data_IF_553936893047
#
_entry.id   IF_553936893047
#
_cell.length_a   1.000
_cell.length_b   1.000
_cell.length_c   1.000
_cell.angle_alpha   90.00
_cell.angle_beta   90.00
_cell.angle_gamma   90.00
#
_symmetry.space_group_name_H-M   'P 1'
#
loop_
_entity.id
_entity.type
_entity.pdbx_description
1 polymer ?
#
# COMPACT_ATOMS: atom_id res chain seq x y z
N UNK A 1 -0.50 12.08 11.59
CA UNK A 1 -1.29 11.62 10.80
C UNK A 1 -1.98 12.94 9.96
N UNK A 2 -1.85 12.88 9.25
CA UNK A 2 -2.54 14.27 7.83
C UNK A 2 -3.51 13.22 7.10
N UNK A 3 -4.18 13.79 6.31
CA UNK A 3 -5.44 13.21 5.32
C UNK A 3 -4.74 14.23 4.13
N UNK A 4 -3.66 13.53 3.40
CA UNK A 4 -3.59 13.92 2.11
C UNK A 4 -3.57 13.01 1.01
N UNK A 5 -3.92 13.81 -0.20
CA UNK A 5 -3.72 13.04 -1.62
C UNK A 5 -2.70 13.14 -2.44
N UNK A 6 -2.15 12.05 -2.13
CA UNK A 6 -0.26 11.69 -2.71
C UNK A 6 -0.20 11.03 -3.92
N UNK A 7 0.39 11.69 -5.00
CA UNK A 7 0.59 11.91 -6.12
C UNK A 7 1.90 11.19 -6.46
N UNK A 8 2.27 10.29 -6.88
CA UNK A 8 3.80 9.65 -7.03
C UNK A 8 3.99 9.02 -8.73
N UNK A 9 5.09 9.54 -9.07
CA UNK A 9 5.54 8.87 -10.30
C UNK A 9 7.00 8.95 -10.58
N UNK A 10 7.40 7.86 -11.47
CA UNK A 10 8.71 7.64 -11.56
C UNK A 10 8.89 8.05 -12.94
N UNK A 11 10.01 8.92 -12.64
CA UNK A 11 10.78 9.97 -13.37
C UNK A 11 12.22 9.79 -13.95
N UNK A 12 12.31 10.66 -14.20
CA UNK A 12 14.73 11.23 -14.97
C UNK A 12 15.04 11.99 -13.57
N UNK A 13 13.92 12.66 -13.03
CA UNK A 13 14.25 13.76 -12.29
C UNK A 13 13.51 13.43 -10.83
N UNK A 14 14.06 14.09 -9.68
CA UNK A 14 13.30 14.05 -7.82
C UNK A 14 13.35 15.56 -8.10
N UNK A 15 11.70 15.38 -7.76
CA UNK A 15 10.82 16.52 -7.36
C UNK A 15 9.85 16.26 -6.27
N UNK A 16 9.42 17.62 -5.54
CA UNK A 16 8.13 17.08 -4.21
C UNK A 16 7.42 18.67 -4.32
N UNK A 17 6.36 18.65 -5.16
CA UNK A 17 5.43 19.96 -4.70
C UNK A 17 4.05 19.16 -3.68
N UNK A 18 3.91 20.40 -3.04
CA UNK A 18 2.63 20.45 -1.71
C UNK A 18 1.75 21.42 -2.48
N UNK A 19 0.22 20.96 -1.88
CA UNK A 19 -0.75 22.18 -2.18
C UNK A 19 -1.58 22.14 -1.01
N UNK A 20 -1.83 22.93 -0.54
CA UNK A 20 -3.53 23.11 0.69
C UNK A 20 -4.90 24.18 -0.36
N UNK A 21 -5.73 24.06 0.11
CA UNK A 21 -6.56 24.91 -0.10
C UNK A 21 -6.56 26.25 0.80
N UNK A 22 -5.53 26.29 1.66
CA UNK A 22 -4.73 27.96 2.08
C UNK A 22 -3.35 27.74 1.75
N UNK A 23 -3.01 29.37 2.62
CA UNK A 23 -1.49 29.58 2.58
C UNK A 23 -1.54 28.89 3.56
N UNK A 24 -1.96 29.29 4.95
CA UNK A 24 -1.71 29.18 6.58
C UNK A 24 -1.68 27.18 6.69
N UNK A 25 -2.63 26.58 5.83
CA UNK A 25 -2.66 25.20 5.78
C UNK A 25 -1.16 24.89 5.11
N UNK A 26 -0.83 25.38 4.00
CA UNK A 26 0.44 25.28 2.58
C UNK A 26 1.86 24.91 3.60
N UNK A 27 1.47 26.31 4.26
CA UNK A 27 2.93 26.38 5.22
C UNK A 27 3.32 25.46 6.45
N UNK A 28 2.10 24.69 7.05
CA UNK A 28 2.42 23.58 8.02
C UNK A 28 2.74 22.26 6.99
N UNK A 29 2.51 22.38 5.96
CA UNK A 29 3.11 20.75 5.12
C UNK A 29 4.92 20.92 5.16
N UNK A 30 5.22 19.50 5.96
CA UNK A 30 6.30 19.43 6.46
C UNK A 30 6.87 18.69 5.21
N UNK A 31 8.21 19.03 4.57
CA UNK A 31 8.51 18.25 3.57
C UNK A 31 10.21 17.99 3.54
N UNK A 32 10.80 16.91 4.19
CA UNK A 32 12.09 16.65 5.00
C UNK A 32 12.76 15.36 4.29
N UNK A 33 14.26 15.14 3.98
CA UNK A 33 14.39 14.32 3.66
C UNK A 33 15.93 14.13 4.18
N UNK A 34 15.29 13.30 5.25
CA UNK A 34 16.25 12.49 6.31
C UNK A 34 16.85 10.84 5.91
N UNK A 35 18.11 10.84 5.74
CA UNK A 35 18.80 9.89 5.79
C UNK A 35 18.57 9.01 4.43
N UNK A 36 18.07 9.92 3.14
CA UNK A 36 17.63 8.90 2.35
C UNK A 36 16.15 8.99 1.80
N UNK A 37 14.97 9.39 3.18
CA UNK A 37 14.51 9.28 3.40
C UNK A 37 13.08 10.25 3.09
N UNK A 38 12.58 10.73 2.29
CA UNK A 38 11.52 11.69 1.77
C UNK A 38 10.12 11.87 3.21
N UNK A 39 9.95 12.16 4.10
CA UNK A 39 9.62 12.78 5.14
C UNK A 39 7.92 13.84 4.63
N UNK A 40 7.00 13.32 4.59
CA UNK A 40 5.49 14.75 3.71
C UNK A 40 5.15 14.10 5.20
N UNK A 41 4.24 15.67 5.95
CA UNK A 41 3.49 15.71 7.05
C UNK A 41 2.82 16.73 7.43
N UNK A 42 2.18 16.75 7.96
CA UNK A 42 1.39 17.81 8.38
C UNK A 42 1.31 18.61 9.80
N UNK A 43 1.85 19.50 10.38
CA UNK A 43 2.09 20.04 11.70
C UNK A 43 0.31 20.55 11.70
N UNK A 44 -0.36 19.87 12.97
CA UNK A 44 -2.04 20.19 13.57
C UNK A 44 -1.81 20.77 14.34
N UNK A 45 -0.07 21.18 15.57
CA UNK A 45 -0.59 21.87 16.43
C UNK A 45 -1.30 22.83 17.02
N UNK A 46 -2.46 23.10 17.95
CA UNK A 46 -3.12 24.36 18.00
C UNK A 46 -4.37 24.16 16.50
N UNK A 47 -4.45 23.71 15.84
CA UNK A 47 -5.74 23.24 14.97
C UNK A 47 -7.11 22.45 15.68
N UNK A 48 -7.76 23.16 15.24
CA UNK A 48 -9.45 22.81 16.05
C UNK A 48 -10.00 21.85 14.48
N UNK A 49 -9.06 20.83 14.14
CA UNK A 49 -9.65 19.06 13.27
C UNK A 49 -10.33 19.51 12.47
N UNK A 50 -11.88 19.67 13.45
CA UNK A 50 -13.03 20.01 12.87
C UNK A 50 -13.74 20.68 12.09
N UNK A 51 -12.74 21.39 11.86
CA UNK A 51 -13.40 22.93 10.95
C UNK A 51 -12.83 22.98 9.87
N UNK A 52 -12.78 22.49 8.48
CA UNK A 52 -12.19 22.45 7.28
C UNK A 52 -11.26 21.77 6.58
N UNK A 53 -12.04 21.38 4.95
CA UNK A 53 -11.66 20.51 4.49
C UNK A 53 -10.16 21.05 3.80
N UNK A 54 -9.43 20.68 4.32
CA UNK A 54 -7.80 21.30 3.83
C UNK A 54 -7.48 20.29 2.66
N UNK A 55 -7.85 19.73 1.64
CA UNK A 55 -7.75 19.07 0.73
C UNK A 55 -5.72 19.11 0.48
N UNK A 56 -5.22 18.36 1.45
CA UNK A 56 -3.60 18.41 1.40
C UNK A 56 -3.05 17.82 0.13
N UNK A 57 -2.41 18.09 -0.85
CA UNK A 57 -2.03 16.90 -1.55
C UNK A 57 -0.56 16.96 -1.97
N UNK A 58 0.14 16.03 -2.31
CA UNK A 58 1.41 16.15 -2.92
C UNK A 58 2.13 15.49 -4.09
N UNK A 59 2.40 16.07 -4.73
CA UNK A 59 3.45 15.23 -5.82
C UNK A 59 4.39 15.38 -5.71
N UNK A 60 4.86 13.54 -6.31
CA UNK A 60 6.07 13.57 -6.00
C UNK A 60 6.93 13.22 -7.32
N UNK A 61 7.55 12.96 -8.21
CA UNK A 61 8.34 12.74 -8.88
C UNK A 61 9.91 11.72 -8.51
N UNK A 62 10.33 10.98 -8.73
CA UNK A 62 11.09 10.12 -7.78
C UNK A 62 12.00 9.38 -9.27
N UNK A 63 13.49 8.73 -8.89
CA UNK A 63 14.10 8.14 -10.15
C UNK A 63 13.99 6.35 -9.83
N UNK A 64 14.37 6.42 -8.60
CA UNK A 64 14.03 4.96 -8.11
C UNK A 64 13.78 4.48 -6.29
N UNK A 65 13.01 4.00 -6.13
CA UNK A 65 12.42 3.87 -4.37
C UNK A 65 12.02 2.08 -4.09
N UNK A 66 12.68 1.90 -2.58
CA UNK A 66 12.80 0.64 -2.08
C UNK A 66 11.50 0.41 -1.44
N UNK A 67 11.20 1.46 -0.66
CA UNK A 67 9.74 1.58 0.23
C UNK A 67 9.45 2.52 0.36
N UNK A 68 8.20 2.43 0.32
CA UNK A 68 6.44 3.18 0.75
C UNK A 68 6.25 2.98 1.98
N UNK A 69 5.96 4.11 2.94
CA UNK A 69 5.04 4.07 3.91
C UNK A 69 4.39 5.05 3.73
N UNK A 70 2.86 4.60 4.25
CA UNK A 70 1.21 5.09 4.35
C UNK A 70 1.30 5.24 5.95
N UNK A 71 1.07 6.32 6.58
CA UNK A 71 0.22 5.81 7.92
C UNK A 71 -0.49 7.67 7.84
N UNK A 72 -1.60 7.77 8.37
CA UNK A 72 -2.67 8.31 9.12
C UNK A 72 -4.05 7.86 7.83
N UNK A 73 -4.57 9.18 6.96
CA UNK A 73 -6.09 9.20 6.86
C UNK A 73 -5.34 9.73 4.98
N UNK A 74 -4.90 8.97 4.69
CA UNK A 74 -4.59 9.21 3.11
C UNK A 74 -4.43 8.42 2.09
N UNK A 75 -4.64 8.46 0.68
CA UNK A 75 -4.91 8.14 -0.17
C UNK A 75 -3.57 8.62 -1.68
N UNK A 76 -3.09 7.30 -1.63
CA UNK A 76 -1.55 7.18 -2.58
C UNK A 76 -2.10 6.60 -3.98
N UNK A 77 -1.51 7.51 -4.65
CA UNK A 77 -2.05 7.08 -6.25
C UNK A 77 -0.29 6.78 -7.00
N UNK A 78 -0.10 5.69 -7.64
CA UNK A 78 1.16 5.78 -8.00
C UNK A 78 0.56 5.56 -9.78
N UNK A 79 1.04 7.24 -10.33
CA UNK A 79 0.99 7.52 -11.64
C UNK A 79 1.88 6.74 -12.55
N UNK A 80 1.43 5.67 -13.61
CA UNK A 80 2.31 5.52 -14.50
C UNK A 80 2.53 3.54 -14.12
N UNK A 81 3.36 2.94 -14.13
CA UNK A 81 4.20 1.96 -13.30
C UNK A 81 5.16 2.44 -12.96
N UNK A 82 4.98 1.72 -11.39
CA UNK A 82 6.46 1.82 -10.53
C UNK A 82 7.46 0.49 -10.67
N UNK A 83 8.56 0.38 -11.18
CA UNK A 83 9.59 -0.26 -11.80
C UNK A 83 10.47 -0.79 -10.14
N UNK A 84 10.99 -2.30 -9.74
CA UNK A 84 12.18 -1.77 -8.75
C UNK A 84 12.37 -3.28 -8.61
N UNK A 85 13.69 -3.83 -8.68
CA UNK A 85 13.78 -4.96 -7.61
C UNK A 85 13.31 -5.32 -6.70
N UNK A 86 13.61 -4.61 -5.84
CA UNK A 86 12.52 -4.82 -4.12
C UNK A 86 11.66 -3.35 -4.00
N UNK A 87 10.51 -3.77 -3.64
CA UNK A 87 9.51 -2.62 -3.12
C UNK A 87 9.02 -2.95 -1.78
N UNK A 88 8.89 -2.67 -0.42
CA UNK A 88 8.51 -2.71 0.57
C UNK A 88 7.69 -1.66 0.87
N UNK A 89 6.05 -1.82 0.94
CA UNK A 89 4.76 -1.15 0.75
C UNK A 89 4.46 -1.80 2.47
N UNK A 90 4.00 -1.01 3.37
CA UNK A 90 4.04 -0.34 4.23
C UNK A 90 2.65 0.53 4.60
N UNK A 91 1.43 0.18 5.18
CA UNK A 91 0.38 0.63 5.16
C UNK A 91 -0.25 0.47 6.91
N UNK A 92 -0.80 1.94 7.39
CA UNK A 92 -1.44 1.87 8.53
C UNK A 92 -2.12 2.68 8.68
N UNK A 93 -3.15 3.17 9.52
CA UNK A 93 -4.27 3.94 9.98
C UNK A 93 -5.69 3.53 9.00
N UNK A 94 -6.01 4.86 7.96
CA UNK A 94 -7.16 4.59 7.20
C UNK A 94 -6.73 5.19 5.95
N UNK A 95 -5.96 4.21 5.38
CA UNK A 95 -5.19 4.27 4.38
C UNK A 95 -5.59 3.96 2.66
N UNK A 96 -5.76 4.23 1.44
CA UNK A 96 -5.51 3.91 0.35
C UNK A 96 -4.49 3.46 -0.34
N UNK A 97 -4.05 3.14 -1.49
CA UNK A 97 -3.25 2.90 -2.35
C UNK A 97 -3.42 2.38 -3.45
N UNK A 98 -3.52 3.04 -4.84
CA UNK A 98 -3.50 2.50 -5.89
C UNK A 98 -2.33 2.79 -6.61
N UNK A 99 -2.09 1.59 -7.94
CA UNK A 99 -1.19 1.71 -8.61
C UNK A 99 -1.00 0.29 -9.57
N UNK A 100 -0.21 0.65 -10.29
CA UNK A 100 0.73 -0.39 -11.00
C UNK A 100 2.05 -0.61 -10.72
N UNK A 101 2.43 -1.55 -10.86
CA UNK A 101 3.88 -2.41 -10.00
C UNK A 101 4.20 -3.47 -11.58
N UNK A 102 5.72 -3.13 -11.51
CA UNK A 102 6.62 -4.40 -12.11
C UNK A 102 8.00 -4.31 -11.70
N UNK A 103 7.87 -5.38 -10.63
CA UNK A 103 8.69 -5.23 -9.41
C UNK A 103 8.88 -7.32 -9.25
N UNK A 104 10.35 -7.36 -9.18
CA UNK A 104 11.00 -8.40 -8.63
C UNK A 104 10.23 -9.21 -7.83
N UNK A 105 10.58 -8.46 -6.31
CA UNK A 105 9.68 -8.82 -5.15
C UNK A 105 9.19 -7.60 -4.55
N UNK A 106 8.14 -8.20 -4.23
CA UNK A 106 7.22 -7.23 -3.29
C UNK A 106 6.90 -7.99 -1.98
N UNK A 107 7.18 -6.79 -1.01
CA UNK A 107 6.49 -7.11 0.17
C UNK A 107 5.69 -6.14 1.00
N UNK A 108 5.11 -6.72 1.23
CA UNK A 108 3.36 -5.70 1.89
C UNK A 108 2.72 -6.27 3.40
N UNK A 109 2.79 -4.84 4.26
CA UNK A 109 2.46 -5.05 5.74
C UNK A 109 0.93 -3.84 5.82
N UNK A 110 -0.17 -4.43 5.77
CA UNK A 110 -1.57 -3.75 6.15
C UNK A 110 -2.00 -4.12 7.01
N UNK A 111 -2.48 -2.91 7.98
CA UNK A 111 -2.82 -2.88 9.04
C UNK A 111 -3.56 -1.77 9.34
N UNK A 112 -4.65 -1.90 10.25
CA UNK A 112 -5.09 -0.67 10.61
C UNK A 112 -6.58 -1.22 10.08
N UNK A 113 -7.12 -0.06 9.23
CA UNK A 113 -8.45 -0.22 8.06
C UNK A 113 -8.07 0.51 7.01
N UNK A 114 -6.92 -0.43 5.76
CA UNK A 114 -6.31 0.00 5.28
C UNK A 114 -6.39 -0.98 4.00
N UNK A 115 -6.71 -0.47 2.50
CA UNK A 115 -7.02 -0.89 1.16
C UNK A 115 -5.68 -0.24 0.35
N UNK A 116 -5.45 -2.12 -0.06
CA UNK A 116 -4.24 -1.79 -1.09
C UNK A 116 -4.76 -2.66 -2.52
N UNK A 117 -4.78 -1.90 -3.91
CA UNK A 117 -5.11 -1.86 -4.69
C UNK A 117 -4.13 -2.39 -6.05
N UNK A 118 -3.58 -2.72 -6.28
CA UNK A 118 -2.29 -3.09 -7.52
C UNK A 118 -2.56 -3.83 -8.39
N UNK A 119 -1.95 -3.76 -9.58
CA UNK A 119 -1.86 -4.72 -10.63
C UNK A 119 -0.36 -4.44 -11.18
N UNK A 120 -0.14 -5.61 -12.45
CA UNK A 120 0.63 -5.45 -13.12
C UNK A 120 1.55 -6.77 -13.01
N UNK A 121 3.12 -6.67 -12.41
CA UNK A 121 3.51 -8.28 -12.27
C UNK A 121 4.38 -7.98 -10.84
N UNK A 122 4.55 -8.87 -9.91
CA UNK A 122 5.60 -9.18 -9.46
C UNK A 122 5.98 -10.70 -9.13
N UNK A 123 7.22 -10.58 -9.94
CA UNK A 123 7.53 -12.06 -9.40
C UNK A 123 7.36 -12.65 -8.27
N UNK A 124 7.82 -12.33 -7.17
CA UNK A 124 7.57 -13.35 -5.68
C UNK A 124 6.86 -12.13 -4.54
N UNK A 125 5.92 -12.30 -4.40
CA UNK A 125 5.36 -11.47 -3.02
C UNK A 125 5.16 -12.36 -2.30
N UNK A 126 5.61 -11.33 -0.46
CA UNK A 126 5.28 -11.52 0.59
C UNK A 126 4.16 -10.82 1.33
N UNK A 127 3.09 -11.13 1.56
CA UNK A 127 1.74 -10.51 1.76
C UNK A 127 1.63 -10.61 3.13
N UNK A 128 1.48 -9.32 3.91
CA UNK A 128 0.58 -9.46 5.06
C UNK A 128 -0.65 -8.43 5.56
N UNK A 129 -1.32 -9.05 5.98
CA UNK A 129 -3.26 -7.85 6.24
C UNK A 129 -3.00 -8.57 7.23
N UNK A 130 -3.41 -7.47 7.88
CA UNK A 130 -3.82 -7.39 9.42
C UNK A 130 -5.06 -6.69 9.78
N UNK A 131 -5.94 -6.56 11.01
CA UNK A 131 -6.67 -5.82 11.66
C UNK A 131 -7.95 -5.43 10.28
N UNK A 132 -8.33 -4.50 9.68
CA UNK A 132 -9.63 -4.70 8.64
C UNK A 132 -9.31 -4.23 7.59
N UNK A 133 -8.26 -4.61 7.02
CA UNK A 133 -7.42 -4.17 5.51
C UNK A 133 -7.26 -5.31 4.68
N UNK A 134 -7.99 -4.58 3.27
CA UNK A 134 -7.91 -5.47 2.02
C UNK A 134 -6.89 -4.96 1.00
N UNK A 135 -6.01 -6.54 0.55
CA UNK A 135 -5.33 -6.44 -0.26
C UNK A 135 -6.19 -6.90 -1.66
N UNK A 136 -6.34 -5.92 -2.73
CA UNK A 136 -6.90 -6.37 -3.81
C UNK A 136 -6.02 -6.22 -4.87
N UNK A 137 -5.49 -7.19 -5.41
CA UNK A 137 -4.80 -7.93 -6.30
C UNK A 137 -4.68 -9.01 -7.32
N UNK A 138 -6.15 -9.22 -7.59
CA UNK A 138 -6.36 -9.93 -8.63
C UNK A 138 -5.60 -9.37 -10.06
N UNK A 139 -5.43 -8.48 -10.36
CA UNK A 139 -5.02 -7.98 -11.20
C UNK A 139 -3.07 -7.52 -11.10
N UNK A 140 -2.79 -7.80 -10.29
CA UNK A 140 -1.20 -8.34 -10.00
C UNK A 140 -1.04 -9.91 -10.40
N UNK A 141 0.09 -10.20 -11.06
CA UNK A 141 0.46 -11.30 -11.81
C UNK A 141 1.54 -11.58 -10.94
N UNK A 142 1.51 -13.02 -10.04
CA UNK A 142 2.80 -13.21 -9.39
C UNK A 142 3.06 -14.15 -9.90
N UNK A 143 4.75 -14.94 -9.36
CA UNK A 143 4.71 -16.46 -9.63
C UNK A 143 5.23 -17.50 -8.10
N UNK A 144 5.35 -16.71 -7.14
CA UNK A 144 5.27 -17.27 -6.01
C UNK A 144 4.99 -16.30 -4.67
N UNK A 145 4.22 -16.78 -4.24
CA UNK A 145 3.00 -15.90 -3.25
C UNK A 145 3.31 -16.80 -1.73
N UNK A 146 3.39 -16.00 -0.82
CA UNK A 146 3.14 -15.77 1.01
C UNK A 146 2.33 -15.31 1.02
N UNK A 147 1.41 -15.38 1.79
CA UNK A 147 0.19 -14.51 1.60
C UNK A 147 -0.25 -15.05 3.43
N UNK A 148 -0.44 -13.90 4.30
CA UNK A 148 -0.88 -14.00 5.76
C UNK A 148 -1.97 -13.45 6.00
N UNK A 149 -3.23 -13.31 6.19
CA UNK A 149 -4.22 -12.62 6.86
C UNK A 149 -4.72 -12.95 8.10
N UNK A 150 -5.19 -11.72 9.10
CA UNK A 150 -5.26 -12.33 10.42
C UNK A 150 -6.37 -10.79 10.44
N UNK A 151 -7.36 -10.79 11.45
CA UNK A 151 -7.77 -10.36 11.91
C UNK A 151 -9.74 -10.39 11.12
N UNK A 152 -10.33 -9.37 10.43
CA UNK A 152 -11.09 -9.16 9.79
C UNK A 152 -10.70 -8.43 8.61
N UNK A 153 -9.89 -9.21 7.70
CA UNK A 153 -9.10 -8.77 6.54
C UNK A 153 -8.89 -9.76 4.91
N UNK A 154 -8.97 -9.42 4.25
CA UNK A 154 -9.27 -10.17 2.62
C UNK A 154 -7.92 -9.92 1.91
N UNK A 155 -7.16 -10.87 1.08
CA UNK A 155 -6.59 -10.90 0.50
C UNK A 155 -7.37 -11.35 -1.16
N UNK A 156 -7.09 -11.22 -1.78
CA UNK A 156 -6.85 -11.32 -3.33
C UNK A 156 -6.17 -11.19 -4.05
N UNK A 157 -5.32 -12.71 -5.19
CA UNK A 157 -4.04 -12.53 -5.70
C UNK A 157 -3.82 -13.29 -6.80
N UNK A 158 -3.74 -13.26 -8.01
CA UNK A 158 -3.27 -14.35 -9.03
C UNK A 158 -2.18 -14.41 -8.47
N UNK A 159 -1.46 -15.94 -8.70
CA UNK A 159 -0.31 -17.06 -8.86
C UNK A 159 0.04 -18.02 -9.75
N UNK A 160 0.85 -17.79 -10.59
CA UNK A 160 0.98 -18.81 -11.58
C UNK A 160 2.00 -20.23 -11.19
N UNK A 161 2.85 -19.89 -10.06
CA UNK A 161 3.93 -20.84 -9.74
C UNK A 161 3.96 -21.78 -8.18
N UNK A 162 3.93 -20.95 -7.26
CA UNK A 162 3.68 -21.40 -5.55
C UNK A 162 2.64 -20.33 -5.07
N UNK A 163 1.80 -20.89 -4.11
CA UNK A 163 1.40 -20.18 -2.86
C UNK A 163 1.10 -21.23 -1.92
N UNK A 164 1.96 -20.17 -0.74
CA UNK A 164 1.43 -20.19 0.62
C UNK A 164 0.52 -19.54 0.76
N UNK A 165 -0.20 -19.79 2.27
CA UNK A 165 -1.21 -19.08 2.57
C UNK A 165 -1.65 -19.84 3.87
N UNK A 166 -1.91 -18.31 4.74
CA UNK A 166 -2.32 -18.17 6.36
C UNK A 166 -3.35 -17.67 6.37
N UNK A 167 -4.41 -17.98 6.87
CA UNK A 167 -5.97 -17.37 7.49
C UNK A 167 -6.04 -17.29 8.46
N UNK A 168 -6.75 -16.45 9.63
CA UNK A 168 -6.65 -16.64 10.75
C UNK A 168 -7.71 -15.61 11.29
N UNK A 169 -8.55 -15.87 12.43
CA UNK A 169 -10.12 -14.68 12.46
C UNK A 169 -10.93 -14.74 11.81
N UNK A 170 -11.46 -14.14 11.29
CA UNK A 170 -12.21 -13.80 9.99
C UNK A 170 -11.92 -12.84 9.06
N UNK A 171 -11.01 -14.25 8.01
CA UNK A 171 -10.13 -13.17 7.42
C UNK A 171 -10.03 -14.39 6.24
N UNK A 172 -10.35 -13.82 4.74
CA UNK A 172 -10.04 -14.46 3.79
C UNK A 172 -9.03 -14.26 2.69
N UNK A 173 -8.67 -15.60 2.40
CA UNK A 173 -7.26 -15.35 1.14
C UNK A 173 -8.29 -15.90 0.11
N UNK A 174 -8.41 -15.23 -0.87
CA UNK A 174 -8.89 -15.76 -2.36
C UNK A 174 -7.61 -15.59 -3.17
N UNK A 175 -7.48 -16.90 -4.24
CA UNK A 175 -6.38 -16.45 -5.15
C UNK A 175 -6.54 -17.44 -6.35
N UNK A 176 -5.96 -17.01 -7.61
CA UNK A 176 -6.68 -17.45 -9.01
C UNK A 176 -5.38 -17.71 -9.37
N UNK A 177 -5.44 -17.88 -10.67
CA UNK A 177 -3.76 -18.34 -11.57
C UNK A 177 -3.65 -19.83 -11.38
N UNK A 178 -2.88 -20.62 -11.82
CA UNK A 178 -2.36 -22.56 -12.14
C UNK A 178 -1.40 -22.22 -11.19
N UNK A 179 -0.91 -21.52 -9.90
CA UNK A 179 0.35 -22.03 -8.59
C UNK A 179 -0.41 -23.31 -7.77
N UNK A 180 0.41 -23.88 -8.03
CA UNK A 180 0.70 -25.29 -6.76
C UNK A 180 0.76 -24.81 -5.40
N UNK A 181 -0.45 -24.78 -4.78
CA UNK A 181 -0.41 -25.41 -3.33
C UNK A 181 0.59 -25.70 -2.65
N UNK A 182 1.54 -24.86 -1.65
CA UNK A 182 2.76 -25.15 -1.18
C UNK A 182 2.12 -25.62 0.06
N UNK A 183 1.30 -24.59 1.29
CA UNK A 183 0.68 -24.89 2.24
C UNK A 183 -0.20 -24.26 2.54
N UNK A 184 -1.72 -24.57 2.95
CA UNK A 184 -2.33 -23.97 3.29
C UNK A 184 -2.91 -24.08 4.81
N UNK A 185 -3.18 -22.86 5.75
CA UNK A 185 -3.75 -23.06 6.73
C UNK A 185 -4.85 -22.10 7.40
N UNK A 186 -5.73 -22.64 7.83
CA UNK A 186 -7.04 -21.47 8.08
C UNK A 186 -7.55 -22.43 9.81
N UNK A 187 -7.95 -21.11 10.36
CA UNK A 187 -8.22 -21.18 12.20
C UNK A 187 -9.28 -20.16 12.01
N UNK A 188 -10.37 -20.23 12.77
CA UNK A 188 -11.58 -19.43 13.09
C UNK A 188 -12.68 -19.24 12.39
N UNK A 189 -13.01 -18.08 11.80
CA UNK A 189 -13.93 -18.13 10.71
C UNK A 189 -13.11 -17.60 9.63
N UNK A 190 -12.46 -18.10 9.30
CA UNK A 190 -11.40 -17.81 8.20
C UNK A 190 -11.48 -19.05 7.21
N UNK A 191 -11.07 -18.56 5.90
CA UNK A 191 -10.96 -18.99 4.24
C UNK A 191 -9.80 -19.24 3.41
N UNK A 192 -9.49 -20.35 2.88
CA UNK A 192 -8.67 -20.15 1.88
C UNK A 192 -9.20 -20.72 0.51
N UNK A 193 -9.40 -19.95 -0.36
CA UNK A 193 -9.86 -20.59 -1.75
C UNK A 193 -9.30 -20.15 -2.41
N UNK A 194 -9.55 -21.20 -3.92
CA UNK A 194 -9.11 -20.88 -5.57
C UNK A 194 -10.43 -20.50 -6.06
N UNK A 195 -10.20 -19.09 -6.59
CA UNK A 195 -11.60 -18.53 -7.51
C UNK A 195 -11.13 -18.87 -8.78
#
# INVERSE_FOLDING_TARGET
SSAFDVYITQGSSEAVAVSAVDEKSRERITVEVKAGILHIGFDSKGLNWAKGNKKLKAYISYKAIDRLQVSGACDVYITGTLKADHLDIKQSGASDLRGKLDVDKLTVDLSGASDLMVSGMARQASIEVSGASDFKGYDLVTEICDARASGASDIKITVNKEISANASGASDVRFKGQGVIRDLKSSGSSSVSKG
#
